data_IF_179397906572
#
_entry.id   IF_179397906572
#
_cell.length_a   1.000
_cell.length_b   1.000
_cell.length_c   1.000
_cell.angle_alpha   90.00
_cell.angle_beta   90.00
_cell.angle_gamma   90.00
#
_symmetry.space_group_name_H-M   'P 1'
#
loop_
_entity.id
_entity.type
_entity.pdbx_description
1 polymer ?
#
# COMPACT_ATOMS: atom_id res chain seq x y z
N UNK A 1 38.05 -22.85 37.94
CA UNK A 1 39.15 -22.65 36.65
C UNK A 1 38.37 -22.78 35.56
N UNK A 2 37.41 -21.53 35.07
CA UNK A 2 37.24 -21.23 33.98
C UNK A 2 37.40 -21.33 32.84
N UNK A 3 36.74 -21.66 31.69
CA UNK A 3 37.21 -21.67 29.95
C UNK A 3 36.72 -19.91 29.54
N UNK A 4 37.81 -18.96 29.21
CA UNK A 4 37.78 -18.09 28.73
C UNK A 4 37.03 -17.97 27.06
N UNK A 5 35.53 -17.34 27.16
CA UNK A 5 35.11 -16.94 25.97
C UNK A 5 36.08 -15.99 25.35
N UNK A 6 36.69 -16.39 24.38
CA UNK A 6 37.19 -15.82 23.08
C UNK A 6 35.73 -15.11 21.98
N UNK A 7 35.54 -13.95 22.67
CA UNK A 7 34.35 -13.13 21.10
C UNK A 7 35.27 -12.64 20.27
N UNK A 8 34.75 -13.20 18.70
CA UNK A 8 34.91 -13.13 17.73
C UNK A 8 34.41 -11.69 17.80
N UNK A 9 34.94 -11.22 17.36
CA UNK A 9 34.57 -9.66 17.04
C UNK A 9 34.10 -9.20 15.63
N UNK A 10 33.02 -9.35 15.45
CA UNK A 10 32.30 -9.09 13.99
C UNK A 10 32.67 -7.53 13.84
N UNK A 11 33.25 -7.27 12.25
CA UNK A 11 33.45 -6.09 12.21
C UNK A 11 31.91 -5.11 11.80
N UNK A 12 32.11 -4.13 12.16
CA UNK A 12 30.64 -3.36 11.77
C UNK A 12 31.49 -3.01 10.39
N UNK A 13 30.59 -3.17 9.29
CA UNK A 13 30.88 -2.25 7.84
C UNK A 13 30.07 -1.10 8.13
N UNK A 14 31.49 -0.16 7.64
CA UNK A 14 31.22 1.24 7.67
C UNK A 14 30.12 1.92 7.00
N UNK A 15 29.09 2.75 7.12
CA UNK A 15 28.49 3.62 7.03
C UNK A 15 27.75 4.03 5.76
N UNK A 16 29.07 3.77 4.61
CA UNK A 16 29.08 4.88 3.56
C UNK A 16 29.20 4.33 2.10
N UNK A 17 28.34 2.53 1.75
CA UNK A 17 28.20 2.00 1.16
C UNK A 17 26.58 1.94 0.85
N UNK A 18 25.86 2.40 0.00
CA UNK A 18 24.82 2.08 -0.75
C UNK A 18 24.78 0.75 -1.15
N UNK A 19 24.37 -0.89 -0.80
CA UNK A 19 24.52 -1.45 -1.50
C UNK A 19 24.17 -1.53 -2.46
N UNK A 20 24.76 -1.35 -3.96
CA UNK A 20 24.76 -1.15 -5.32
C UNK A 20 23.87 -3.15 -5.54
N UNK A 21 22.31 -2.68 -5.13
CA UNK A 21 21.59 -4.02 -5.93
C UNK A 21 22.32 -4.24 -7.25
N UNK A 22 22.37 -4.94 -8.03
CA UNK A 22 22.78 -5.58 -9.16
C UNK A 22 21.55 -5.48 -10.13
N UNK A 23 21.10 -4.49 -10.88
CA UNK A 23 20.03 -4.63 -12.00
C UNK A 23 19.81 -6.24 -12.53
N UNK A 24 21.14 -6.12 -13.10
CA UNK A 24 20.99 -7.47 -14.01
C UNK A 24 20.31 -9.03 -13.27
N UNK A 25 21.11 -8.94 -11.55
CA UNK A 25 20.44 -10.15 -10.90
C UNK A 25 18.74 -10.05 -10.87
N UNK A 26 18.24 -8.29 -10.62
CA UNK A 26 16.99 -8.55 -10.54
C UNK A 26 15.94 -8.77 -11.72
N UNK A 27 16.68 -8.34 -12.76
CA UNK A 27 15.83 -8.35 -14.18
C UNK A 27 15.92 -10.30 -14.05
N UNK A 28 17.13 -10.58 -14.08
CA UNK A 28 17.04 -12.26 -14.35
C UNK A 28 16.00 -12.99 -12.70
N UNK A 29 15.96 -12.38 -11.80
CA UNK A 29 14.80 -12.94 -10.95
C UNK A 29 13.44 -12.61 -11.31
N UNK A 30 13.38 -11.40 -12.12
CA UNK A 30 11.97 -11.06 -12.01
C UNK A 30 11.46 -11.62 -13.17
N UNK A 31 12.13 -12.30 -14.17
CA UNK A 31 12.15 -13.15 -15.48
C UNK A 31 11.46 -14.40 -15.19
N UNK A 32 12.17 -14.79 -14.42
CA UNK A 32 12.59 -16.32 -13.58
C UNK A 32 11.16 -16.73 -13.04
N UNK A 33 10.38 -15.39 -12.16
CA UNK A 33 9.18 -15.84 -11.55
C UNK A 33 7.96 -15.44 -12.38
N UNK A 34 8.17 -14.75 -13.48
CA UNK A 34 6.76 -14.69 -14.27
C UNK A 34 6.94 -16.13 -14.70
N UNK A 35 7.73 -16.43 -14.93
CA UNK A 35 7.62 -17.57 -15.70
C UNK A 35 7.34 -18.66 -15.21
N UNK A 36 7.47 -18.91 -14.03
CA UNK A 36 6.89 -19.67 -12.63
C UNK A 36 5.57 -19.27 -12.72
N UNK A 37 5.20 -18.28 -12.63
CA UNK A 37 3.52 -17.75 -12.55
C UNK A 37 2.65 -18.32 -13.67
N UNK A 38 3.57 -18.20 -14.54
CA UNK A 38 2.79 -18.76 -15.88
C UNK A 38 2.82 -20.30 -16.10
N UNK A 39 3.84 -21.09 -15.73
CA UNK A 39 4.08 -22.53 -15.18
C UNK A 39 3.19 -23.06 -14.15
N UNK A 40 2.67 -22.43 -13.04
CA UNK A 40 1.94 -22.61 -11.45
C UNK A 40 0.81 -22.39 -12.09
N UNK A 41 0.17 -21.06 -13.06
CA UNK A 41 -0.91 -21.33 -13.79
C UNK A 41 -1.40 -22.37 -14.32
N UNK A 42 -0.76 -22.63 -15.13
CA UNK A 42 -0.89 -24.00 -16.37
C UNK A 42 -0.69 -25.23 -15.25
N UNK A 43 0.00 -25.31 -14.41
CA UNK A 43 -0.43 -26.67 -13.39
C UNK A 43 -1.54 -27.06 -12.25
N UNK A 44 -1.81 -25.75 -11.89
CA UNK A 44 -3.00 -25.54 -11.06
C UNK A 44 -4.06 -25.97 -11.86
N UNK A 45 -4.60 -25.61 -12.77
CA UNK A 45 -5.91 -25.80 -14.26
C UNK A 45 -5.73 -27.15 -14.55
N UNK A 46 -4.58 -28.38 -14.36
CA UNK A 46 -4.56 -29.50 -14.48
C UNK A 46 -4.67 -30.55 -13.03
N UNK A 47 -3.93 -29.80 -11.91
CA UNK A 47 -4.48 -30.50 -10.46
C UNK A 47 -5.71 -30.21 -10.16
N UNK A 48 -6.66 -29.44 -10.44
CA UNK A 48 -7.94 -29.01 -10.32
C UNK A 48 -8.93 -29.23 -11.25
N UNK A 49 -9.30 -30.51 -11.05
CA UNK A 49 -10.59 -31.17 -12.31
C UNK A 49 -11.78 -30.68 -11.79
N UNK A 50 -11.50 -29.12 -11.77
CA UNK A 50 -13.12 -27.93 -11.54
C UNK A 50 -12.30 -27.16 -12.80
N UNK A 51 -12.60 -27.09 -13.70
CA UNK A 51 -12.42 -26.04 -14.64
C UNK A 51 -13.39 -24.84 -14.29
N UNK A 52 -12.37 -23.85 -14.04
CA UNK A 52 -13.62 -22.24 -13.36
C UNK A 52 -13.41 -21.70 -14.46
N UNK A 53 -14.67 -22.35 -15.36
CA UNK A 53 -15.04 -21.08 -16.80
C UNK A 53 -14.98 -19.70 -16.91
N UNK A 54 -14.33 -19.33 -15.80
CA UNK A 54 -14.49 -17.53 -15.84
C UNK A 54 -12.90 -17.32 -15.70
N UNK A 55 -12.25 -18.40 -15.23
CA UNK A 55 -10.15 -18.09 -15.36
C UNK A 55 -9.76 -18.14 -16.39
N UNK A 56 -9.98 -16.44 -17.41
CA UNK A 56 -8.80 -16.63 -18.39
C UNK A 56 -7.19 -16.73 -18.11
N UNK A 57 -6.59 -17.32 -18.77
CA UNK A 57 -5.24 -17.54 -17.93
C UNK A 57 -4.28 -16.46 -18.26
N UNK A 58 -4.83 -15.75 -19.65
CA UNK A 58 -4.16 -13.85 -19.29
C UNK A 58 -4.62 -13.18 -18.68
N UNK A 59 -5.72 -13.49 -17.65
CA UNK A 59 -6.33 -12.58 -16.61
C UNK A 59 -5.37 -13.19 -15.11
N UNK A 60 -5.09 -14.30 -15.09
CA UNK A 60 -4.31 -14.47 -13.36
C UNK A 60 -3.21 -14.02 -13.62
N UNK A 61 -2.32 -13.66 -14.75
CA UNK A 61 -1.25 -13.15 -14.78
C UNK A 61 -0.94 -11.26 -14.65
N UNK A 62 -2.05 -10.96 -14.78
CA UNK A 62 -2.11 -9.47 -14.61
C UNK A 62 -2.98 -9.59 -13.45
N UNK A 63 -3.56 -10.23 -13.14
CA UNK A 63 -4.07 -9.87 -11.44
C UNK A 63 -3.39 -10.64 -10.24
N UNK A 64 -2.47 -11.39 -10.47
CA UNK A 64 -1.27 -11.37 -9.54
C UNK A 64 -0.55 -10.26 -9.03
N UNK A 65 -1.17 -9.81 -7.69
CA UNK A 65 0.00 -8.70 -7.28
C UNK A 65 2.05 -9.21 -7.00
N UNK A 66 2.36 -9.12 -7.62
CA UNK A 66 3.75 -9.10 -7.11
C UNK A 66 4.41 -8.08 -5.74
N UNK A 67 5.09 -8.51 -4.77
CA UNK A 67 5.93 -7.98 -3.58
C UNK A 67 6.95 -8.41 -3.14
N UNK A 68 7.67 -7.65 -2.46
CA UNK A 68 9.22 -8.39 -2.11
C UNK A 68 9.49 -8.01 -0.49
N UNK A 69 9.60 -8.85 0.12
CA UNK A 69 9.87 -9.07 1.35
C UNK A 69 10.94 -8.87 1.67
N UNK A 70 11.20 -7.51 2.49
CA UNK A 70 12.13 -6.78 3.18
C UNK A 70 12.53 -7.51 4.36
N UNK A 71 13.93 -8.32 4.50
CA UNK A 71 14.22 -8.45 6.07
C UNK A 71 15.17 -7.51 6.52
N UNK A 72 15.31 -7.54 7.98
CA UNK A 72 16.26 -6.77 8.61
C UNK A 72 16.88 -7.61 9.53
N UNK A 73 18.38 -7.37 9.85
CA UNK A 73 19.07 -8.08 10.79
C UNK A 73 18.92 -7.44 12.38
N UNK A 74 18.26 -6.42 12.01
CA UNK A 74 17.71 -5.31 13.49
C UNK A 74 16.48 -4.85 13.66
N UNK A 75 15.93 -5.40 14.98
CA UNK A 75 14.25 -4.98 15.36
C UNK A 75 14.44 -3.87 14.96
N UNK A 76 13.30 -3.05 14.33
CA UNK A 76 12.90 -1.80 13.81
C UNK A 76 11.91 -1.05 15.04
N UNK A 77 12.56 -0.67 16.35
CA UNK A 77 11.93 -0.36 17.45
C UNK A 77 11.37 1.13 17.43
N UNK A 78 11.58 2.00 16.03
CA UNK A 78 11.47 3.40 16.59
C UNK A 78 9.70 3.51 15.37
N UNK A 79 9.07 3.90 16.62
CA UNK A 79 8.04 4.52 16.24
C UNK A 79 7.18 5.41 15.25
N UNK A 80 8.10 6.27 15.00
CA UNK A 80 7.99 7.32 13.62
C UNK A 80 8.49 6.12 12.68
N UNK A 81 8.99 5.42 12.32
CA UNK A 81 9.48 4.27 11.18
C UNK A 81 8.31 3.51 11.11
N UNK A 82 7.28 3.21 11.97
CA UNK A 82 6.49 2.63 11.78
C UNK A 82 4.61 2.86 11.43
N UNK A 83 5.12 4.48 10.90
CA UNK A 83 4.01 5.14 10.06
C UNK A 83 4.08 4.56 8.65
N UNK A 84 3.21 4.22 7.59
CA UNK A 84 3.37 3.75 6.05
C UNK A 84 3.95 5.12 5.38
N UNK A 85 4.59 4.90 4.75
CA UNK A 85 5.25 5.74 3.90
C UNK A 85 5.02 5.43 2.50
N UNK A 86 4.76 6.44 1.86
CA UNK A 86 5.05 6.37 0.47
C UNK A 86 6.12 6.08 -0.36
N UNK A 87 6.38 5.54 -1.48
CA UNK A 87 7.29 5.12 -2.90
C UNK A 87 6.61 5.94 -3.71
N UNK A 88 7.23 6.86 -4.28
CA UNK A 88 7.39 6.90 -5.85
C UNK A 88 7.91 6.59 -6.54
N UNK A 89 7.16 6.06 -7.60
CA UNK A 89 7.43 4.85 -8.65
C UNK A 89 7.63 5.61 -10.21
N UNK A 90 8.34 5.38 -10.75
CA UNK A 90 8.54 5.95 -12.01
C UNK A 90 7.59 5.12 -12.78
N UNK A 91 6.85 3.91 -12.77
CA UNK A 91 5.49 3.43 -13.52
C UNK A 91 4.52 3.28 -12.31
N UNK A 92 3.27 4.08 -12.84
CA UNK A 92 2.24 3.80 -11.52
C UNK A 92 1.56 2.44 -11.48
N UNK A 93 1.29 2.28 -10.35
CA UNK A 93 1.02 0.66 -10.48
C UNK A 93 -0.53 1.24 -11.02
N UNK A 94 -1.41 1.96 -10.64
CA UNK A 94 -2.46 2.46 -10.99
C UNK A 94 -2.92 2.93 -12.42
N UNK A 95 -2.91 1.75 -12.95
CA UNK A 95 -3.34 3.00 -14.46
C UNK A 95 -4.44 2.87 -14.65
N UNK A 96 -5.30 1.78 -14.55
CA UNK A 96 -7.28 2.09 -14.63
C UNK A 96 -7.68 3.73 -14.43
N UNK A 97 -8.26 4.07 -15.37
CA UNK A 97 -9.07 5.75 -15.43
C UNK A 97 -10.25 5.81 -14.71
N UNK A 98 -10.77 4.76 -14.60
CA UNK A 98 -11.74 4.12 -13.97
C UNK A 98 -11.50 4.04 -12.00
N UNK A 99 -10.45 4.38 -11.85
CA UNK A 99 -10.27 4.12 -10.42
C UNK A 99 -10.77 4.57 -9.40
N UNK A 100 -11.49 4.27 -8.44
CA UNK A 100 -12.55 4.86 -7.38
C UNK A 100 -11.47 5.56 -6.35
N UNK A 101 -11.51 6.69 -5.79
CA UNK A 101 -10.67 6.98 -4.75
C UNK A 101 -11.25 7.86 -3.63
N UNK A 102 -11.31 7.02 -2.59
CA UNK A 102 -11.99 7.62 -1.22
C UNK A 102 -10.52 8.26 -0.70
N UNK A 103 -10.98 9.54 -0.07
CA UNK A 103 -10.05 11.21 0.30
C UNK A 103 -10.70 11.00 1.79
N UNK A 104 -9.86 10.75 2.72
CA UNK A 104 -9.74 10.51 4.43
C UNK A 104 -9.16 11.75 4.66
N UNK A 105 -10.03 13.07 5.03
CA UNK A 105 -9.56 14.57 5.48
C UNK A 105 -9.93 14.66 7.13
N UNK A 106 -8.72 15.52 7.20
CA UNK A 106 -8.93 16.00 8.98
C UNK A 106 -10.28 17.17 8.88
N UNK A 107 -10.93 17.59 9.42
CA UNK A 107 -11.74 18.53 9.84
C UNK A 107 -11.54 20.05 9.45
N UNK A 108 -12.03 20.47 8.82
CA UNK A 108 -13.44 21.09 7.74
C UNK A 108 -13.46 19.74 6.54
N UNK A 109 -14.20 18.70 6.56
CA UNK A 109 -14.41 18.47 5.27
C UNK A 109 -14.45 19.30 4.07
N UNK A 110 -15.34 20.33 4.47
CA UNK A 110 -15.83 21.23 3.68
C UNK A 110 -15.06 21.74 2.60
N UNK A 111 -13.29 22.58 3.27
CA UNK A 111 -13.11 22.97 2.69
C UNK A 111 -12.22 22.31 1.77
N UNK A 112 -12.38 20.91 1.36
CA UNK A 112 -11.25 19.54 1.15
C UNK A 112 -11.94 19.31 -0.35
N UNK A 113 -13.74 19.71 0.24
CA UNK A 113 -14.66 19.27 -0.73
C UNK A 113 -15.17 20.31 -1.85
N UNK A 114 -14.61 21.97 -1.49
CA UNK A 114 -14.26 22.79 -2.23
C UNK A 114 -13.11 23.21 -3.14
N UNK A 115 -11.94 22.68 -2.30
CA UNK A 115 -11.04 22.21 -3.51
C UNK A 115 -10.79 21.14 -4.61
N UNK A 116 -11.71 20.20 -4.16
CA UNK A 116 -11.68 19.33 -5.24
C UNK A 116 -12.99 19.84 -6.25
N UNK A 117 -14.06 20.49 -5.77
CA UNK A 117 -15.01 21.24 -6.68
C UNK A 117 -14.48 22.03 -7.60
N UNK A 118 -13.16 23.09 -7.07
CA UNK A 118 -12.60 23.85 -7.92
C UNK A 118 -11.92 23.81 -9.46
N UNK A 119 -11.94 23.96 -9.99
CA UNK A 119 -11.62 24.59 -11.47
C UNK A 119 -10.28 24.27 -11.45
N UNK A 120 -9.13 24.68 -10.60
CA UNK A 120 -7.94 24.32 -10.60
C UNK A 120 -7.68 22.91 -10.39
N UNK A 121 -8.15 22.25 -10.35
CA UNK A 121 -8.31 20.59 -9.40
C UNK A 121 -8.24 20.09 -11.33
N UNK A 122 -7.41 18.92 -11.33
CA UNK A 122 -7.14 18.24 -12.85
C UNK A 122 -8.85 17.45 -13.12
N UNK A 123 -9.46 17.68 -14.31
CA UNK A 123 -10.79 17.13 -14.44
C UNK A 123 -10.46 15.81 -14.43
N UNK A 124 -9.47 14.67 -14.78
CA UNK A 124 -9.48 13.02 -14.55
C UNK A 124 -8.87 12.89 -12.94
N UNK A 125 -8.96 13.89 -12.32
CA UNK A 125 -8.73 13.08 -10.64
C UNK A 125 -10.08 14.02 -10.46
N UNK A 126 -10.50 14.50 -10.69
CA UNK A 126 -11.70 15.16 -10.03
C UNK A 126 -13.04 13.75 -10.85
N UNK A 127 -13.10 13.16 -11.71
CA UNK A 127 -13.95 12.02 -12.14
C UNK A 127 -13.38 10.68 -11.30
N UNK A 128 -12.50 10.76 -10.82
CA UNK A 128 -11.47 9.61 -10.15
C UNK A 128 -12.15 9.50 -8.14
N UNK A 129 -12.71 10.63 -7.87
CA UNK A 129 -12.15 11.04 -6.78
C UNK A 129 -14.08 11.15 -6.02
N UNK A 130 -14.32 9.90 -6.01
CA UNK A 130 -16.06 9.56 -5.27
C UNK A 130 -16.44 10.02 -4.29
N UNK A 131 -15.14 9.86 -3.21
CA UNK A 131 -15.70 10.48 -1.76
C UNK A 131 -15.04 10.98 -0.90
N UNK A 132 -15.36 12.29 -0.50
CA UNK A 132 -14.41 12.72 0.51
C UNK A 132 -14.93 12.02 2.48
N UNK A 133 -14.21 12.01 2.91
CA UNK A 133 -14.77 11.63 4.04
C UNK A 133 -13.97 12.49 5.67
N UNK A 134 -14.33 13.04 6.25
CA UNK A 134 -13.63 12.96 7.52
C UNK A 134 -14.02 11.98 8.68
N UNK A 135 -12.64 11.82 9.63
CA UNK A 135 -12.41 11.25 10.43
C UNK A 135 -13.56 11.34 11.90
N UNK A 136 -14.11 12.00 12.17
CA UNK A 136 -15.31 12.24 12.72
C UNK A 136 -16.96 11.53 12.32
N UNK A 137 -17.05 11.67 10.65
CA UNK A 137 -17.88 11.19 9.93
C UNK A 137 -17.54 9.90 9.89
N UNK A 138 -16.28 9.45 9.83
CA UNK A 138 -15.91 7.72 9.80
C UNK A 138 -16.15 7.01 10.45
N UNK A 139 -16.16 8.01 11.98
CA UNK A 139 -15.98 6.59 13.41
C UNK A 139 -17.83 6.81 13.60
N UNK A 140 -18.41 7.58 13.23
CA UNK A 140 -19.49 8.08 13.40
C UNK A 140 -20.78 7.30 12.62
N UNK A 141 -20.34 6.76 11.24
CA UNK A 141 -21.13 6.08 10.13
C UNK A 141 -20.86 4.94 9.98
N UNK A 142 -19.21 4.68 10.10
CA UNK A 142 -18.94 3.49 9.75
C UNK A 142 -18.28 2.55 10.75
N UNK A 143 -19.06 2.63 11.85
CA UNK A 143 -19.00 1.56 13.42
C UNK A 143 -19.71 0.31 12.55
N UNK A 144 -19.88 0.40 11.93
CA UNK A 144 -20.39 -1.21 11.86
C UNK A 144 -20.17 -1.92 10.71
N UNK A 145 -19.42 -3.38 11.08
CA UNK A 145 -18.99 -4.14 10.22
C UNK A 145 -19.46 -3.86 8.71
N UNK A 146 -20.92 -4.46 8.32
CA UNK A 146 -21.33 -4.13 7.13
C UNK A 146 -21.03 -2.79 6.48
N UNK A 147 -20.93 -2.06 7.09
CA UNK A 147 -20.83 -0.81 6.44
C UNK A 147 -19.46 -0.58 6.15
N UNK A 148 -18.37 -0.72 7.06
CA UNK A 148 -16.99 -1.07 6.31
C UNK A 148 -16.68 -1.73 5.49
N UNK A 149 -17.08 -3.26 5.15
CA UNK A 149 -17.46 -4.13 4.11
C UNK A 149 -17.82 -3.13 2.87
N UNK A 150 -19.18 -2.46 3.16
CA UNK A 150 -20.02 -1.65 1.68
C UNK A 150 -18.50 -0.52 1.17
N UNK A 151 -17.77 -0.24 2.22
CA UNK A 151 -17.00 1.03 1.77
C UNK A 151 -15.71 0.53 1.17
N UNK A 152 -15.64 -0.67 1.63
CA UNK A 152 -14.12 -1.37 1.11
C UNK A 152 -14.28 -1.83 -0.31
N UNK A 153 -15.60 -2.56 -0.57
CA UNK A 153 -16.34 -2.99 -2.04
C UNK A 153 -16.20 -1.62 -2.74
N UNK A 154 -17.27 -0.75 -2.59
CA UNK A 154 -17.26 0.66 -3.06
C UNK A 154 -15.90 1.09 -3.93
N UNK A 155 -14.98 1.20 -3.42
CA UNK A 155 -13.54 2.07 -3.67
C UNK A 155 -12.61 1.06 -3.96
N UNK A 156 -11.65 1.70 -4.56
CA UNK A 156 -10.05 1.04 -4.63
C UNK A 156 -8.93 1.49 -4.19
N UNK A 157 -9.21 2.85 -3.68
CA UNK A 157 -8.03 3.36 -3.88
C UNK A 157 -8.35 4.65 -2.10
N UNK A 158 -7.51 4.17 -1.01
CA UNK A 158 -8.01 5.30 -0.10
C UNK A 158 -6.48 6.12 0.20
N UNK A 159 -6.91 7.21 -0.11
CA UNK A 159 -6.09 8.14 0.59
C UNK A 159 -6.26 8.81 2.13
N UNK A 160 -5.74 9.23 2.71
CA UNK A 160 -5.61 9.74 4.34
C UNK A 160 -4.65 10.68 4.57
N UNK A 161 -4.95 11.90 4.97
CA UNK A 161 -3.94 12.74 5.62
C UNK A 161 -3.03 11.82 6.36
N UNK A 162 -1.97 12.33 6.29
CA UNK A 162 -0.74 11.86 7.53
C UNK A 162 -0.97 12.04 8.81
N UNK A 163 -1.33 13.44 9.01
CA UNK A 163 -2.14 13.77 10.31
C UNK A 163 -2.83 12.51 10.88
N UNK A 164 -3.67 11.93 10.52
CA UNK A 164 -4.65 11.14 10.65
C UNK A 164 -4.74 9.70 11.00
N UNK A 165 -3.50 9.30 9.68
CA UNK A 165 -2.86 8.18 9.47
C UNK A 165 -2.92 6.90 10.77
N UNK A 166 -2.44 7.80 12.00
CA UNK A 166 -2.03 6.70 13.23
C UNK A 166 -4.16 6.77 13.74
N UNK A 167 -4.34 7.27 13.35
CA UNK A 167 -6.38 6.87 13.84
C UNK A 167 -6.75 5.96 13.52
N UNK A 168 -6.70 6.02 11.94
CA UNK A 168 -7.35 4.83 11.20
C UNK A 168 -7.29 3.61 11.23
N UNK A 169 -6.31 3.17 11.70
CA UNK A 169 -6.80 1.67 11.71
C UNK A 169 -7.90 1.19 13.47
N UNK A 170 -7.91 2.21 14.14
CA UNK A 170 -9.18 2.14 15.28
C UNK A 170 -10.43 2.50 14.81
N UNK A 171 -10.67 3.08 13.52
CA UNK A 171 -11.43 3.63 12.86
C UNK A 171 -12.26 2.79 11.90
N UNK A 172 -11.14 2.50 10.74
CA UNK A 172 -11.45 1.35 9.97
C UNK A 172 -11.61 -0.33 10.05
N UNK A 173 -10.73 -0.75 11.50
CA UNK A 173 -10.76 -1.57 11.93
C UNK A 173 -9.74 -2.78 11.16
N UNK A 174 -10.04 -4.35 11.44
CA UNK A 174 -9.51 -5.21 11.19
C UNK A 174 -9.69 -5.60 9.54
N UNK A 175 -10.99 -4.44 9.18
CA UNK A 175 -11.48 -5.43 7.36
C UNK A 175 -10.70 -4.40 6.70
N UNK A 176 -9.78 -3.49 6.92
CA UNK A 176 -8.95 -2.53 6.17
C UNK A 176 -7.96 -3.01 6.16
N UNK A 177 -7.18 -3.22 7.10
CA UNK A 177 -6.03 -3.60 7.86
C UNK A 177 -5.63 -5.15 8.37
N UNK A 178 -6.28 -6.04 7.75
CA UNK A 178 -6.26 -7.39 7.51
C UNK A 178 -6.06 -7.44 6.02
N UNK A 179 -6.30 -6.95 5.20
CA UNK A 179 -5.76 -7.00 3.39
C UNK A 179 -4.99 -5.89 3.52
N UNK A 180 -3.71 -6.33 2.82
CA UNK A 180 -2.81 -5.09 2.46
C UNK A 180 -2.99 -4.25 1.13
N UNK A 181 -3.69 -4.86 0.51
CA UNK A 181 -3.75 -4.43 -0.88
C UNK A 181 -4.90 -2.45 -0.94
N UNK A 182 -5.50 -2.76 -0.07
CA UNK A 182 -6.62 -1.30 -0.07
C UNK A 182 -6.11 -0.40 1.09
N UNK A 183 -4.97 -0.28 1.21
CA UNK A 183 -4.80 -0.26 2.97
C UNK A 183 -4.46 1.76 2.59
N UNK A 184 -4.86 2.88 3.64
CA UNK A 184 -4.81 4.05 2.92
C UNK A 184 -3.47 4.87 3.10
N UNK A 185 -3.02 5.50 1.34
CA UNK A 185 -1.80 5.50 1.10
C UNK A 185 -2.12 7.24 2.31
N UNK A 186 -0.94 7.49 2.55
CA UNK A 186 -0.60 9.25 3.63
C UNK A 186 -0.10 10.00 2.18
N UNK A 187 -1.43 11.22 2.18
CA UNK A 187 -1.09 12.09 1.32
C UNK A 187 -1.17 13.50 2.31
N UNK A 188 0.32 14.06 2.36
CA UNK A 188 0.03 15.41 2.58
C UNK A 188 -0.81 16.36 2.11
N UNK A 189 -1.69 17.05 2.95
CA UNK A 189 -3.07 17.55 2.91
C UNK A 189 -2.61 19.12 3.07
N UNK A 190 -1.43 19.29 3.79
CA UNK A 190 -1.31 20.83 3.98
C UNK A 190 0.03 21.01 3.71
N UNK A 191 0.28 22.31 3.35
CA UNK A 191 1.53 23.30 3.36
C UNK A 191 2.72 22.69 4.50
N UNK A 192 3.63 21.95 3.96
CA UNK A 192 4.58 21.44 4.79
C UNK A 192 5.00 22.87 5.70
N UNK A 193 5.00 22.88 6.66
CA UNK A 193 5.71 23.80 7.62
C UNK A 193 7.22 24.77 7.23
N UNK A 194 7.18 25.56 6.17
CA UNK A 194 8.54 26.12 6.49
C UNK A 194 8.76 26.26 7.68
N UNK A 195 10.06 25.10 7.99
CA UNK A 195 10.71 25.52 9.22
C UNK A 195 11.86 26.76 8.79
N UNK A 196 11.23 27.62 9.67
CA UNK A 196 11.98 29.30 10.08
C UNK A 196 13.32 28.70 10.92
#
# INVERSE_FOLDING_TARGET
>A
MAPSKTSKAVAVASKDVAPAIDPEQTLKASKALLAHIKKAAASKTEESGKKNLLADPEDDLASSPVWLTLTTKRHIADTNRLKPGKIVLPHPLNTDEESTICLITADPQRAYKNIIASDDFPEALRKRITRVVDVGKLKAKWKQYEAQRKLYAEHDIFLADDRIINRLPKALGKTFYKSTTKRPIPVVLSPKPTRI
#
